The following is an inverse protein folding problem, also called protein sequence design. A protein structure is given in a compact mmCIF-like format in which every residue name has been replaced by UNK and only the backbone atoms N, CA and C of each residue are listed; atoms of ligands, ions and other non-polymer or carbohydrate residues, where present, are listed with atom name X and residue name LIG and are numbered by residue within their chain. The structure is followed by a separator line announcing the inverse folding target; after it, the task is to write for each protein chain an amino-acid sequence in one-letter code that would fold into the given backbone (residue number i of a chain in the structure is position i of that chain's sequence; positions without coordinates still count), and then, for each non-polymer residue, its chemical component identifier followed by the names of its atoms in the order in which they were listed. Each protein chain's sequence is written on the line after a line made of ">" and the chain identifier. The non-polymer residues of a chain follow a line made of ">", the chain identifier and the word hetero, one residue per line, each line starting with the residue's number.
data_IF_989824761152
#
_entry.id   IF_989824761152
#
_cell.length_a   1.000
_cell.length_b   1.000
_cell.length_c   1.000
_cell.angle_alpha   90.00
_cell.angle_beta   90.00
_cell.angle_gamma   90.00
#
_symmetry.space_group_name_H-M   'P 1'
#
loop_
_entity.id
_entity.type
_entity.pdbx_description
1 polymer ?
#
# COMPACT_ATOMS: atom_id res chain seq x y z
N UNK A 1 7.07 -8.52 15.35
CA UNK A 1 6.46 -7.10 14.71
C UNK A 1 6.08 -7.49 13.52
N UNK A 2 4.79 -6.85 13.49
CA UNK A 2 3.83 -7.45 12.61
C UNK A 2 4.25 -7.20 11.32
N UNK A 3 3.51 -8.40 10.72
CA UNK A 3 4.24 -8.91 9.28
C UNK A 3 3.06 -8.39 7.79
N UNK A 4 3.28 -7.73 7.16
CA UNK A 4 2.44 -7.18 6.03
C UNK A 4 2.65 -7.55 4.56
N UNK A 5 1.68 -8.06 3.82
CA UNK A 5 1.54 -8.25 2.82
C UNK A 5 0.84 -7.58 2.40
N UNK A 6 0.87 -6.73 1.03
CA UNK A 6 0.09 -6.18 0.21
C UNK A 6 0.03 -6.37 -1.31
N UNK A 7 -1.01 -6.89 -1.66
CA UNK A 7 -1.13 -7.15 -3.04
C UNK A 7 -2.08 -5.69 -3.67
N UNK A 8 -1.46 -5.59 -4.69
CA UNK A 8 -2.23 -4.39 -5.45
C UNK A 8 -1.56 -4.68 -7.05
N UNK A 9 -2.05 -3.68 -7.98
CA UNK A 9 -2.68 -3.84 -9.42
C UNK A 9 -3.05 -5.92 -9.72
N UNK A 10 -3.38 -6.84 -9.06
CA UNK A 10 -3.69 -8.08 -9.57
C UNK A 10 -2.40 -8.85 -9.78
N UNK A 11 -1.28 -8.39 -9.12
CA UNK A 11 -0.06 -9.09 -9.30
C UNK A 11 0.02 -10.33 -8.05
N UNK A 12 0.52 -10.87 -8.93
CA UNK A 12 0.73 -12.45 -7.70
C UNK A 12 1.54 -12.53 -6.38
N UNK A 13 2.75 -11.19 -6.59
CA UNK A 13 3.78 -11.85 -5.55
C UNK A 13 3.01 -10.21 -4.52
N UNK A 14 2.70 -10.74 -3.41
CA UNK A 14 2.42 -9.26 -2.92
C UNK A 14 3.77 -8.78 -2.08
N UNK A 15 3.88 -7.20 -2.03
CA UNK A 15 5.10 -6.88 -1.33
C UNK A 15 4.72 -7.19 0.04
N UNK A 16 5.66 -7.79 0.61
CA UNK A 16 6.19 -8.24 2.40
C UNK A 16 6.69 -7.02 2.81
N UNK A 17 6.70 -6.83 3.50
CA UNK A 17 7.60 -6.15 4.58
C UNK A 17 7.25 -5.96 6.24
N UNK A 18 7.94 -6.32 7.24
CA UNK A 18 7.49 -5.73 8.54
C UNK A 18 7.57 -4.22 9.40
N UNK A 19 6.86 -4.07 10.47
CA UNK A 19 6.98 -3.18 10.75
C UNK A 19 7.17 -3.05 12.15
N UNK A 20 7.38 -1.89 13.02
CA UNK A 20 7.61 -1.95 14.85
C UNK A 20 6.48 -1.77 15.30
N UNK A 21 5.29 -1.25 14.51
CA UNK A 21 4.31 -0.56 14.56
C UNK A 21 2.97 -1.39 13.84
N UNK A 22 1.70 -0.60 14.33
CA UNK A 22 0.69 -0.74 13.71
C UNK A 22 0.56 0.50 12.22
N UNK A 23 0.56 -0.32 10.90
CA UNK A 23 1.36 0.61 9.91
C UNK A 23 -0.59 1.47 9.38
N UNK A 24 -0.26 2.15 8.84
CA UNK A 24 -1.67 3.11 8.59
C UNK A 24 -1.98 3.09 7.53
N UNK A 25 -3.11 3.38 6.55
CA UNK A 25 -3.50 2.81 5.52
C UNK A 25 -2.86 3.59 4.38
N UNK A 26 -2.22 5.08 4.81
CA UNK A 26 -1.95 6.20 3.95
C UNK A 26 0.01 5.32 4.44
N UNK A 27 0.66 4.91 5.11
CA UNK A 27 2.00 4.39 5.52
C UNK A 27 1.83 3.22 4.13
N UNK A 28 1.18 2.75 3.91
CA UNK A 28 1.16 1.24 3.19
C UNK A 28 0.85 1.71 1.44
N UNK A 29 0.25 3.01 0.85
CA UNK A 29 1.07 3.40 0.02
C UNK A 29 1.88 3.92 -0.14
N UNK A 30 2.58 5.08 0.64
CA UNK A 30 3.69 5.07 0.68
C UNK A 30 4.95 4.29 0.43
N UNK A 31 4.61 2.88 0.89
CA UNK A 31 5.48 1.88 1.04
C UNK A 31 5.36 0.85 -0.45
N UNK A 32 4.08 1.21 -1.34
CA UNK A 32 4.11 -0.05 -2.36
C UNK A 32 4.39 1.98 -3.26
N UNK A 33 4.22 3.08 -2.92
CA UNK A 33 4.41 3.96 -4.43
C UNK A 33 6.32 4.16 -4.02
N UNK A 34 6.81 4.09 -3.02
CA UNK A 34 8.77 3.61 -2.82
C UNK A 34 9.11 2.46 -3.61
N UNK A 35 7.98 1.66 -3.74
CA UNK A 35 8.81 -0.12 -4.26
C UNK A 35 8.47 0.32 -5.73
N UNK A 36 7.79 0.67 -6.01
CA UNK A 36 7.41 1.18 -7.20
C UNK A 36 7.64 2.18 -8.13
N UNK A 37 8.61 3.27 -7.53
CA UNK A 37 9.84 3.85 -7.59
C UNK A 37 8.86 5.41 -8.16
N UNK A 38 7.55 5.53 -7.27
CA UNK A 38 6.50 6.35 -7.65
C UNK A 38 7.01 7.55 -6.99
N UNK A 39 6.71 8.92 -7.19
CA UNK A 39 6.71 10.28 -6.35
C UNK A 39 5.71 10.33 -5.34
N UNK A 40 6.09 10.49 -4.23
CA UNK A 40 4.93 10.84 -3.15
C UNK A 40 4.21 12.00 -3.84
N UNK A 41 2.66 12.69 -4.15
CA UNK A 41 2.14 13.89 -3.90
C UNK A 41 2.61 14.84 -2.99
N UNK A 42 2.66 16.46 -3.52
CA UNK A 42 3.06 16.74 -2.80
C UNK A 42 1.85 17.24 -1.50
N UNK A 43 2.04 17.90 -0.18
CA UNK A 43 1.11 17.99 0.84
C UNK A 43 -0.56 18.86 0.15
N UNK A 44 -0.01 19.41 -1.37
CA UNK A 44 -1.40 20.12 -1.35
C UNK A 44 -1.86 19.67 -3.02
N UNK A 45 -1.16 18.15 -3.11
CA UNK A 45 -1.47 17.54 -4.69
C UNK A 45 -3.07 16.78 -3.73
N UNK A 46 -2.92 15.72 -5.26
CA UNK A 46 -4.11 14.30 -5.03
C UNK A 46 -3.86 13.58 -3.75
N UNK A 47 -4.91 13.35 -3.28
CA UNK A 47 -4.70 12.10 -2.14
C UNK A 47 -4.15 10.56 -2.91
N UNK A 48 -3.68 10.40 -1.79
CA UNK A 48 -2.54 8.97 -1.99
C UNK A 48 -3.33 8.03 -3.01
N UNK A 49 -4.72 7.65 -2.47
CA UNK A 49 -5.76 6.91 -3.54
C UNK A 49 -5.81 7.63 -4.77
N UNK A 50 -6.10 9.01 -4.80
CA UNK A 50 -6.23 9.08 -5.98
C UNK A 50 -4.76 9.02 -7.04
N UNK A 51 -3.70 9.12 -6.79
CA UNK A 51 -2.35 8.36 -7.11
C UNK A 51 -2.38 7.48 -7.11
N UNK A 52 -2.13 6.21 -6.36
CA UNK A 52 -2.62 4.90 -6.95
C UNK A 52 -3.51 4.78 -7.37
N UNK A 53 -4.64 4.89 -7.63
CA UNK A 53 -5.58 5.06 -9.18
C UNK A 53 -5.21 5.55 -10.17
N UNK A 54 -4.35 6.49 -10.37
CA UNK A 54 -3.48 7.23 -11.34
C UNK A 54 -2.43 5.85 -12.46
N UNK A 55 -1.73 5.33 -11.16
CA UNK A 55 -0.78 4.59 -11.34
C UNK A 55 -1.24 2.97 -11.37
N UNK A 56 -2.79 2.59 -11.46
CA UNK A 56 -3.10 0.90 -11.65
C UNK A 56 -2.61 0.55 -10.76
N UNK A 57 -2.37 1.11 -9.32
CA UNK A 57 -2.19 0.26 -7.95
C UNK A 57 -3.63 -0.29 -8.03
N UNK A 58 -4.16 0.89 -7.22
CA UNK A 58 -5.64 0.29 -6.69
C UNK A 58 -6.81 -0.99 -7.70
N UNK A 59 -7.24 -1.00 -6.92
CA UNK A 59 -7.35 -1.51 -5.31
C UNK A 59 -6.12 -2.46 -4.53
N UNK A 60 -5.84 -1.54 -3.39
CA UNK A 60 -4.90 -2.23 -2.43
C UNK A 60 -5.62 -3.10 -1.90
N UNK A 61 -4.39 -4.45 -1.61
CA UNK A 61 -5.19 -5.42 -0.72
C UNK A 61 -4.14 -6.04 0.51
N UNK A 62 -3.91 -5.92 1.94
CA UNK A 62 -2.86 -5.84 2.78
C UNK A 62 -3.31 -6.93 3.69
N UNK A 63 -2.67 -7.59 4.13
CA UNK A 63 -2.67 -8.35 5.52
C UNK A 63 -2.01 -8.50 6.78
N UNK A 64 -2.43 -8.22 7.94
CA UNK A 64 -1.46 -8.17 8.22
C UNK A 64 -1.42 -9.40 9.59
N UNK A 65 -0.28 -9.93 10.05
CA UNK A 65 0.35 -11.37 10.65
C UNK A 65 -0.29 -12.21 10.50
N UNK A 66 -1.14 -12.92 9.18
CA UNK A 66 -2.26 -13.72 9.07
C UNK A 66 -3.58 -13.51 9.18
N UNK A 67 -4.00 -12.53 9.48
CA UNK A 67 -5.36 -11.94 9.96
C UNK A 67 -5.96 -11.50 8.28
N UNK A 68 -6.78 -10.67 8.61
CA UNK A 68 -8.06 -10.74 7.29
C UNK A 68 -7.58 -9.95 6.48
N UNK A 69 -7.92 -10.11 5.24
CA UNK A 69 -7.62 -9.10 4.38
C UNK A 69 -8.37 -7.75 3.90
N UNK A 70 -7.67 -6.43 4.22
CA UNK A 70 -8.05 -5.38 3.85
C UNK A 70 -8.42 -4.85 2.82
N UNK A 71 -9.22 -4.21 2.48
CA UNK A 71 -8.97 -4.13 1.07
C UNK A 71 -9.10 -2.14 0.79
N UNK A 72 -8.30 -1.39 0.34
CA UNK A 72 -8.02 0.19 0.40
C UNK A 72 -8.78 -0.07 -0.29
N UNK A 73 -9.56 1.25 -1.40
CA UNK A 73 -10.08 1.81 -2.26
C UNK A 73 -9.46 3.30 -3.14
#
# INVERSE_FOLDING_TARGET
>A
MPFYRVWYQNKSEPLEFSSASRVREDEIFERVFAHENIALPAESGPSLADVAASHQLAPLRYTEDEGEPYTLL
#
